data_IF_117620195606
#
_entry.id   IF_117620195606
#
_cell.length_a   1.000
_cell.length_b   1.000
_cell.length_c   1.000
_cell.angle_alpha   90.00
_cell.angle_beta   90.00
_cell.angle_gamma   90.00
#
_symmetry.space_group_name_H-M   'P 1'
#
loop_
_entity.id
_entity.type
_entity.pdbx_description
1 polymer ?
#
# COMPACT_ATOMS: atom_id res chain seq x y z
N UNK A 1 -21.64 25.28 -23.91
CA UNK A 1 -21.47 24.17 -24.15
C UNK A 1 -20.51 24.17 -23.36
N UNK A 2 -20.61 24.12 -21.89
CA UNK A 2 -19.43 24.20 -20.81
C UNK A 2 -18.56 22.39 -20.73
N UNK A 3 -17.55 22.65 -21.08
CA UNK A 3 -16.85 21.06 -20.67
C UNK A 3 -16.41 21.08 -19.25
N UNK A 4 -17.62 20.25 -18.41
CA UNK A 4 -17.27 19.67 -16.92
C UNK A 4 -15.86 18.76 -16.95
N UNK A 5 -14.68 19.36 -16.61
CA UNK A 5 -13.93 18.18 -16.30
C UNK A 5 -13.49 17.96 -14.89
N UNK A 6 -13.99 16.76 -14.65
CA UNK A 6 -14.24 15.94 -13.72
C UNK A 6 -12.75 15.74 -12.92
N UNK A 7 -12.96 15.98 -11.92
CA UNK A 7 -11.78 16.46 -10.60
C UNK A 7 -11.05 14.79 -10.32
N UNK A 8 -11.52 13.67 -10.93
CA UNK A 8 -11.29 12.71 -10.39
C UNK A 8 -10.10 11.86 -10.77
N UNK A 9 -9.14 12.61 -11.73
CA UNK A 9 -7.21 12.12 -11.66
C UNK A 9 -6.64 12.42 -10.72
N UNK A 10 -6.75 12.24 -9.43
CA UNK A 10 -5.32 12.38 -8.65
C UNK A 10 -4.75 11.00 -8.41
N UNK A 11 -3.88 11.12 -9.58
CA UNK A 11 -2.41 10.09 -9.38
C UNK A 11 -1.57 10.95 -7.94
N UNK A 12 -1.78 9.74 -7.16
CA UNK A 12 -1.28 10.68 -5.40
C UNK A 12 0.35 10.15 -6.10
N UNK A 13 1.23 11.57 -6.18
CA UNK A 13 2.83 11.10 -6.54
C UNK A 13 3.19 11.24 -4.81
N UNK A 14 3.10 9.81 -4.17
CA UNK A 14 3.79 9.83 -2.88
C UNK A 14 5.69 10.39 -3.19
N UNK A 15 5.52 11.57 -2.40
CA UNK A 15 7.18 11.40 -2.49
C UNK A 15 7.74 10.87 -0.87
N UNK A 16 8.80 10.18 -1.25
CA UNK A 16 9.57 9.23 -0.48
C UNK A 16 11.20 9.98 0.04
N UNK A 17 11.07 10.72 1.23
CA UNK A 17 12.34 11.53 1.64
C UNK A 17 13.10 10.86 2.36
N UNK A 18 14.74 11.14 2.28
CA UNK A 18 15.53 9.97 2.63
C UNK A 18 16.19 10.95 3.74
N UNK A 19 16.38 10.19 5.10
CA UNK A 19 17.38 10.65 5.95
C UNK A 19 18.87 10.41 5.81
N UNK A 20 19.39 11.50 5.94
CA UNK A 20 21.11 12.19 5.46
C UNK A 20 21.88 12.04 4.16
N UNK A 21 21.92 12.77 3.76
CA UNK A 21 23.15 13.32 2.98
C UNK A 21 23.62 12.29 1.84
N UNK A 22 22.01 12.33 0.67
CA UNK A 22 22.32 12.71 -0.86
C UNK A 22 21.87 13.06 -1.45
N UNK A 23 21.22 14.18 -2.07
CA UNK A 23 20.07 14.46 -2.83
C UNK A 23 20.25 13.61 -4.25
N UNK A 24 19.45 12.56 -3.95
CA UNK A 24 19.39 11.47 -5.41
C UNK A 24 18.09 11.69 -5.22
N UNK A 25 17.91 12.26 -6.43
CA UNK A 25 16.05 12.14 -7.68
C UNK A 25 15.71 10.90 -7.49
N UNK A 26 14.58 10.59 -7.12
CA UNK A 26 13.44 9.59 -7.21
C UNK A 26 12.44 10.43 -8.46
N UNK A 27 13.52 10.66 -9.68
CA UNK A 27 12.19 10.92 -10.73
C UNK A 27 12.67 9.67 -11.59
N UNK A 28 11.62 8.89 -11.33
CA UNK A 28 11.12 7.56 -11.91
C UNK A 28 11.06 6.68 -11.71
N UNK A 29 10.59 6.28 -10.53
CA UNK A 29 10.27 5.08 -10.08
C UNK A 29 8.88 5.77 -9.98
N UNK A 30 7.94 4.51 -10.31
CA UNK A 30 6.16 4.70 -10.41
C UNK A 30 5.92 3.60 -9.24
N UNK A 31 5.41 4.36 -7.76
CA UNK A 31 4.38 3.88 -7.06
C UNK A 31 3.04 4.14 -7.43
N UNK A 32 2.04 2.92 -7.12
CA UNK A 32 1.26 3.07 -7.38
C UNK A 32 0.16 2.09 -6.16
N UNK A 33 -0.83 3.46 -5.77
CA UNK A 33 -1.98 2.69 -4.43
C UNK A 33 -2.74 2.35 -4.37
N UNK A 34 -3.35 1.33 -4.07
CA UNK A 34 -5.20 1.14 -4.00
C UNK A 34 -5.51 1.04 -2.74
N UNK A 35 -5.79 3.12 -3.09
CA UNK A 35 -7.21 3.15 -1.36
C UNK A 35 -8.25 2.69 -2.37
N UNK A 36 -9.01 1.98 -1.17
CA UNK A 36 -10.30 0.82 -1.41
C UNK A 36 -11.05 2.30 -2.06
N UNK A 37 -11.91 2.22 -3.10
CA UNK A 37 -12.87 2.54 -3.38
C UNK A 37 -13.77 2.39 -2.97
N UNK A 38 -14.48 2.63 -1.66
CA UNK A 38 -15.73 2.25 -0.94
C UNK A 38 -16.87 3.13 -2.08
N UNK A 39 -17.81 2.33 -2.53
CA UNK A 39 -18.99 3.56 -3.07
C UNK A 39 -20.22 4.07 -1.44
N UNK A 40 -19.45 4.96 -1.58
CA UNK A 40 -20.17 5.92 -0.18
C UNK A 40 -21.36 6.31 -0.73
N UNK A 41 -22.01 5.68 -1.02
CA UNK A 41 -23.63 5.61 -1.53
C UNK A 41 -23.99 4.42 -0.86
N UNK A 42 -23.23 3.46 -0.89
CA UNK A 42 -24.09 2.19 -1.62
C UNK A 42 -23.49 1.17 -0.47
N UNK A 43 -22.43 1.02 0.42
CA UNK A 43 -21.96 0.30 1.02
C UNK A 43 -21.30 -0.92 0.65
N UNK A 44 -21.56 -1.24 -0.76
CA UNK A 44 -20.71 -2.42 -1.25
C UNK A 44 -20.08 -2.15 -1.67
N UNK A 45 -18.78 -3.12 -1.25
CA UNK A 45 -17.66 -3.51 -1.94
C UNK A 45 -17.51 -3.92 -3.56
N UNK A 46 -17.29 -3.53 -4.30
CA UNK A 46 -17.21 -4.38 -5.33
C UNK A 46 -16.45 -4.86 -5.98
N UNK A 47 -17.20 -6.11 -4.92
CA UNK A 47 -16.76 -7.51 -5.31
C UNK A 47 -15.70 -8.57 -4.50
N UNK A 48 -15.70 -9.37 -4.87
CA UNK A 48 -13.70 -9.71 -3.91
C UNK A 48 -12.62 -9.87 -4.21
N UNK A 49 -11.78 -10.09 -3.38
CA UNK A 49 -10.17 -9.54 -3.27
C UNK A 49 -9.91 -9.62 -4.71
N UNK A 50 -10.23 -10.91 -5.65
CA UNK A 50 -9.65 -10.70 -6.80
C UNK A 50 -9.69 -10.20 -7.84
N UNK A 51 -11.52 -9.65 -7.35
CA UNK A 51 -11.93 -8.85 -8.30
C UNK A 51 -11.55 -7.13 -8.94
N UNK A 52 -11.18 -6.73 -7.39
CA UNK A 52 -10.36 -5.43 -6.75
C UNK A 52 -8.74 -5.72 -7.61
N UNK A 53 -8.15 -6.45 -7.39
CA UNK A 53 -6.82 -6.78 -7.79
C UNK A 53 -6.84 -6.70 -9.29
N UNK A 54 -8.03 -7.28 -10.38
CA UNK A 54 -7.60 -7.20 -11.39
C UNK A 54 -8.08 -5.87 -11.94
N UNK A 55 -9.18 -5.25 -11.17
CA UNK A 55 -9.38 -3.70 -11.49
C UNK A 55 -8.08 -2.46 -11.32
N UNK A 56 -7.49 -2.80 -10.14
CA UNK A 56 -6.31 -1.97 -9.70
C UNK A 56 -5.52 -2.40 -10.69
N UNK A 57 -4.90 -3.53 -11.44
CA UNK A 57 -3.98 -3.89 -12.24
C UNK A 57 -4.41 -3.63 -13.67
N UNK A 58 -5.68 -3.21 -13.71
CA UNK A 58 -6.11 -2.73 -15.37
C UNK A 58 -6.30 -0.96 -15.50
N UNK A 59 -6.01 -0.75 -13.99
CA UNK A 59 -5.57 1.12 -14.02
C UNK A 59 -4.24 1.22 -13.61
N UNK A 60 -3.36 0.76 -13.58
CA UNK A 60 -1.76 1.76 -13.26
C UNK A 60 -1.63 0.46 -12.31
N UNK A 61 -1.99 -0.08 -11.30
CA UNK A 61 -1.55 -1.17 -10.38
C UNK A 61 -0.71 -2.49 -11.07
N UNK A 62 -0.57 -2.53 -12.20
CA UNK A 62 0.53 -3.35 -12.70
C UNK A 62 1.72 -3.00 -12.48
N UNK A 63 2.53 -4.59 -12.22
CA UNK A 63 3.91 -4.50 -12.12
C UNK A 63 4.91 -4.90 -13.61
N UNK A 64 6.00 -4.15 -13.89
CA UNK A 64 6.92 -4.67 -15.08
C UNK A 64 8.37 -5.28 -14.13
N UNK A 65 9.35 -5.69 -14.02
CA UNK A 65 10.84 -6.07 -13.48
C UNK A 65 11.67 -4.83 -14.59
N UNK A 66 11.14 -3.56 -14.63
CA UNK A 66 11.56 -2.71 -15.09
C UNK A 66 12.99 -2.04 -14.63
N UNK A 67 12.97 -1.99 -13.22
CA UNK A 67 13.70 -1.03 -12.36
C UNK A 67 13.16 -0.04 -11.99
N UNK A 68 11.51 0.39 -12.84
CA UNK A 68 11.25 1.72 -12.39
C UNK A 68 9.63 1.54 -11.97
N UNK A 69 9.71 0.47 -11.87
CA UNK A 69 8.04 0.00 -11.06
C UNK A 69 8.33 -0.64 -9.70
N UNK A 70 7.57 -0.20 -8.90
CA UNK A 70 7.99 -1.04 -7.44
C UNK A 70 6.14 -1.99 -7.57
N UNK A 71 6.32 -3.00 -6.99
CA UNK A 71 4.68 -3.92 -6.75
C UNK A 71 3.89 -2.63 -6.38
N UNK A 72 2.34 -3.11 -6.75
CA UNK A 72 1.12 -1.93 -5.98
C UNK A 72 1.45 -2.32 -4.68
N UNK A 73 0.49 -1.30 -4.15
CA UNK A 73 0.34 -1.60 -2.45
C UNK A 73 -0.90 -1.44 -2.48
N UNK A 74 -1.57 -2.46 -1.56
CA UNK A 74 -2.81 -3.24 -1.02
C UNK A 74 -2.54 -2.18 0.08
N UNK A 75 -3.52 -0.57 0.22
CA UNK A 75 -3.50 -0.08 1.56
C UNK A 75 -4.10 -0.32 2.54
N UNK A 76 -4.14 -0.71 3.75
CA UNK A 76 -5.33 -1.43 4.43
C UNK A 76 -4.82 -0.76 5.97
N UNK A 77 -5.80 0.29 5.81
CA UNK A 77 -5.93 1.53 6.63
C UNK A 77 -7.19 2.63 6.51
N UNK A 78 -7.48 3.63 7.51
CA UNK A 78 -8.44 4.22 7.53
C UNK A 78 -9.70 3.65 8.03
N UNK A 79 -10.40 4.19 9.11
CA UNK A 79 -11.16 3.60 9.88
C UNK A 79 -12.56 4.62 9.54
N UNK A 80 -12.76 4.19 8.13
CA UNK A 80 -14.38 5.14 7.60
C UNK A 80 -15.42 5.19 9.35
N UNK A 81 -15.81 6.58 9.07
CA UNK A 81 -16.62 7.28 9.85
C UNK A 81 -17.55 6.36 10.31
N UNK A 82 -17.78 5.78 11.49
CA UNK A 82 -19.08 4.53 11.36
C UNK A 82 -18.75 3.07 10.60
N UNK A 83 -18.00 2.66 10.31
CA UNK A 83 -17.56 1.14 9.65
C UNK A 83 -15.98 0.99 10.32
N UNK A 84 -15.59 0.80 11.25
CA UNK A 84 -14.19 0.11 11.38
C UNK A 84 -13.99 -1.37 10.97
N UNK A 85 -12.96 -1.40 10.96
CA UNK A 85 -12.56 -2.79 9.55
C UNK A 85 -13.46 -3.08 8.59
N UNK A 86 -13.73 -1.99 8.03
CA UNK A 86 -14.73 -1.97 7.16
C UNK A 86 -16.22 -2.69 7.33
N UNK A 87 -16.77 -3.13 8.14
CA UNK A 87 -17.83 -3.66 9.00
C UNK A 87 -17.40 -5.26 8.64
N UNK A 88 -16.40 -5.66 8.38
CA UNK A 88 -16.09 -7.12 8.65
C UNK A 88 -15.63 -7.82 9.60
N UNK A 89 -15.62 -8.91 9.73
CA UNK A 89 -15.13 -9.52 10.90
C UNK A 89 -13.73 -9.75 10.36
N UNK A 90 -12.30 -10.16 11.65
CA UNK A 90 -11.17 -10.61 11.24
C UNK A 90 -11.11 -11.43 10.34
N UNK A 91 -11.67 -12.48 9.93
CA UNK A 91 -11.61 -13.63 9.19
C UNK A 91 -11.79 -13.04 7.72
N UNK A 92 -13.05 -12.78 7.45
CA UNK A 92 -13.57 -11.70 6.01
C UNK A 92 -12.57 -10.92 5.85
N UNK A 93 -11.96 -10.06 6.50
CA UNK A 93 -11.01 -9.31 5.93
C UNK A 93 -9.42 -9.77 5.81
N UNK A 94 -9.23 -10.76 6.05
CA UNK A 94 -8.00 -11.63 5.93
C UNK A 94 -8.51 -12.30 4.68
N UNK A 95 -9.05 -13.15 4.66
CA UNK A 95 -9.83 -14.07 3.30
C UNK A 95 -10.13 -12.84 2.15
N UNK A 96 -10.37 -12.13 2.51
CA UNK A 96 -10.11 -10.70 1.06
C UNK A 96 -9.16 -10.31 0.92
N UNK A 97 -8.17 -9.83 1.86
CA UNK A 97 -7.07 -9.57 1.37
C UNK A 97 -6.15 -10.77 1.11
N UNK A 98 -5.89 -12.20 1.59
CA UNK A 98 -5.23 -13.38 0.42
C UNK A 98 -6.07 -13.50 -0.75
N UNK A 99 -7.36 -13.29 -1.24
CA UNK A 99 -7.85 -13.33 -2.23
C UNK A 99 -7.31 -12.55 -3.22
N UNK A 100 -7.42 -10.94 -2.86
CA UNK A 100 -6.59 -9.86 -3.66
C UNK A 100 -5.19 -10.67 -3.98
N UNK A 101 -4.25 -10.58 -3.04
CA UNK A 101 -3.01 -11.22 -3.05
C UNK A 101 -2.01 -11.80 -4.07
N UNK A 102 -3.22 -13.07 -3.56
CA UNK A 102 -3.41 -14.20 -4.65
C UNK A 102 -3.30 -13.87 -6.42
N UNK A 103 -4.37 -12.94 -6.71
CA UNK A 103 -4.93 -12.74 -7.51
C UNK A 103 -3.47 -11.68 -8.29
N UNK A 104 -3.66 -10.80 -7.38
CA UNK A 104 -2.32 -10.16 -7.46
C UNK A 104 -1.06 -10.55 -8.23
N UNK A 105 -0.72 -11.43 -7.07
CA UNK A 105 0.68 -12.55 -7.67
C UNK A 105 0.60 -12.78 -8.98
N UNK A 106 -0.78 -13.86 -8.70
CA UNK A 106 -1.01 -14.56 -10.08
C UNK A 106 -0.77 -13.63 -11.36
N UNK A 107 -0.85 -12.33 -11.45
CA UNK A 107 -0.99 -11.41 -12.18
C UNK A 107 0.26 -10.85 -13.37
N UNK A 108 0.59 -10.54 -12.08
CA UNK A 108 2.33 -9.78 -12.02
C UNK A 108 3.42 -10.49 -11.42
N UNK A 109 3.76 -11.86 -11.15
CA UNK A 109 4.66 -12.82 -10.30
C UNK A 109 5.13 -12.24 -9.12
N UNK A 110 4.58 -11.09 -8.78
CA UNK A 110 4.74 -10.83 -7.45
C UNK A 110 3.75 -10.68 -6.47
N UNK A 111 3.47 -10.59 -4.96
CA UNK A 111 2.49 -10.38 -4.00
C UNK A 111 2.65 -8.65 -4.10
N UNK A 112 1.50 -8.14 -3.82
CA UNK A 112 1.42 -6.85 -3.24
C UNK A 112 2.09 -5.96 -1.87
N UNK A 113 2.69 -4.68 -1.87
CA UNK A 113 3.35 -4.45 -0.56
C UNK A 113 1.81 -4.35 0.02
N UNK A 114 1.92 -5.18 1.74
CA UNK A 114 1.24 -4.32 2.36
C UNK A 114 1.33 -2.70 3.29
N UNK A 115 0.39 -1.66 3.19
CA UNK A 115 0.55 -0.59 3.99
C UNK A 115 -0.75 -0.63 5.01
N UNK A 116 -0.05 -0.50 5.76
CA UNK A 116 -0.90 -0.80 7.54
C UNK A 116 0.00 0.12 8.80
N UNK A 117 -0.94 0.29 9.62
CA UNK A 117 -1.02 -0.18 11.41
C UNK A 117 -1.09 -0.56 11.62
N UNK A 118 0.44 -1.21 12.67
CA UNK A 118 0.18 -2.32 14.45
C UNK A 118 -1.07 -2.05 14.67
N UNK A 119 -1.95 -1.65 15.00
CA UNK A 119 -3.08 -0.85 15.81
C UNK A 119 -4.04 -1.53 14.82
N UNK A 120 -4.03 -1.30 13.42
CA UNK A 120 -5.44 -1.78 12.52
C UNK A 120 -4.96 -3.21 12.49
N UNK A 121 -3.80 -3.73 12.52
CA UNK A 121 -3.42 -5.20 12.05
C UNK A 121 -4.18 -6.17 13.29
N UNK A 122 -3.90 -5.38 14.22
CA UNK A 122 -4.09 -6.23 15.67
C UNK A 122 -6.01 -6.12 16.07
N UNK A 123 -6.40 -5.09 15.58
CA UNK A 123 -7.86 -5.08 15.73
C UNK A 123 -8.74 -5.42 14.40
N UNK A 124 -7.96 -5.32 13.85
CA UNK A 124 -9.06 -5.78 11.99
C UNK A 124 -8.66 -6.98 11.52
N UNK A 125 -7.45 -7.51 11.88
CA UNK A 125 -6.82 -8.52 11.40
C UNK A 125 -6.56 -9.91 12.34
N UNK A 126 -6.60 -9.72 13.36
CA UNK A 126 -6.59 -10.36 14.41
C UNK A 126 -5.06 -11.01 14.54
N UNK A 127 -4.01 -10.16 14.44
CA UNK A 127 -2.69 -10.23 14.20
C UNK A 127 -2.17 -11.43 13.62
N UNK A 128 -2.87 -12.08 12.10
CA UNK A 128 -2.85 -12.74 11.64
C UNK A 128 -1.18 -13.08 11.17
N UNK A 129 -0.47 -13.27 11.40
CA UNK A 129 1.12 -13.85 11.57
C UNK A 129 1.44 -14.55 9.74
N UNK A 130 0.83 -14.37 9.34
CA UNK A 130 0.67 -15.46 8.15
C UNK A 130 1.31 -14.65 6.72
N UNK A 131 0.33 -13.30 6.88
CA UNK A 131 1.27 -12.63 5.32
C UNK A 131 2.22 -11.84 5.61
N UNK A 132 3.04 -11.57 6.70
CA UNK A 132 4.57 -11.11 6.91
C UNK A 132 5.69 -12.39 5.78
N UNK A 133 5.55 -13.48 6.07
CA UNK A 133 6.31 -14.72 5.10
C UNK A 133 6.08 -14.89 3.58
N UNK A 134 4.84 -13.58 3.10
CA UNK A 134 4.89 -13.35 1.75
C UNK A 134 5.02 -11.53 1.29
N UNK A 135 4.71 -11.09 2.25
CA UNK A 135 4.17 -9.74 2.30
C UNK A 135 4.90 -8.52 2.31
N UNK A 136 5.68 -7.95 1.62
CA UNK A 136 6.95 -6.72 2.58
C UNK A 136 5.46 -5.79 3.31
N UNK A 137 6.33 -5.44 4.25
CA UNK A 137 5.46 -4.14 4.82
C UNK A 137 5.74 -2.59 4.65
N UNK A 138 4.75 -2.15 4.19
CA UNK A 138 4.67 -0.86 4.53
C UNK A 138 3.97 -0.33 5.64
N UNK A 139 4.64 0.23 6.75
CA UNK A 139 4.42 0.73 7.85
C UNK A 139 3.66 2.07 8.31
N UNK A 140 2.43 2.45 8.36
CA UNK A 140 1.86 3.40 8.76
C UNK A 140 1.92 3.63 10.38
N UNK A 141 2.65 4.43 10.76
CA UNK A 141 2.90 5.00 12.23
C UNK A 141 3.29 6.58 12.15
N UNK A 142 2.73 7.25 12.09
CA UNK A 142 3.56 8.62 12.05
C UNK A 142 4.07 9.24 14.01
N UNK A 143 5.11 9.24 13.91
CA UNK A 143 5.91 9.58 14.79
C UNK A 143 7.34 9.56 14.96
N UNK A 144 7.85 9.77 16.14
CA UNK A 144 9.29 9.84 15.85
C UNK A 144 10.27 8.74 15.51
N UNK A 145 9.88 7.82 15.94
CA UNK A 145 10.58 6.18 16.06
C UNK A 145 9.25 5.44 15.44
N UNK A 146 9.89 4.34 14.90
CA UNK A 146 9.58 3.27 13.71
C UNK A 146 8.20 2.41 14.53
N UNK A 147 8.47 1.95 15.75
CA UNK A 147 7.66 1.61 16.74
C UNK A 147 7.22 -0.04 16.80
N UNK A 148 6.62 -0.67 16.79
CA UNK A 148 6.43 -2.28 16.83
C UNK A 148 5.38 -2.58 15.74
N UNK A 149 6.01 -3.29 15.34
CA UNK A 149 5.90 -4.42 13.80
C UNK A 149 4.13 -4.40 13.87
N UNK A 150 3.29 -5.07 13.23
CA UNK A 150 2.32 -5.98 13.70
C UNK A 150 2.55 -7.34 13.37
N UNK A 151 1.99 -8.26 13.60
CA UNK A 151 2.06 -9.75 13.93
C UNK A 151 2.68 -10.17 12.53
N UNK A 152 3.30 -11.01 12.73
CA UNK A 152 3.85 -11.75 11.23
C UNK A 152 5.15 -11.03 10.39
N UNK A 153 5.50 -9.66 10.65
CA UNK A 153 6.36 -8.75 10.24
C UNK A 153 7.95 -8.78 11.36
N UNK A 154 9.09 -9.17 10.60
CA UNK A 154 10.58 -9.04 11.64
C UNK A 154 11.20 -7.85 11.06
N UNK A 155 10.43 -7.39 10.28
CA UNK A 155 11.41 -5.84 9.37
C UNK A 155 10.04 -5.46 8.73
N UNK A 156 10.29 -3.88 8.24
CA UNK A 156 9.24 -3.18 7.84
C UNK A 156 10.31 -2.82 6.05
N UNK A 157 9.41 -2.71 5.03
CA UNK A 157 10.26 -2.45 3.80
C UNK A 157 10.58 -1.20 3.82
N UNK A 158 9.10 -0.56 4.37
CA UNK A 158 8.98 1.25 3.76
C UNK A 158 8.29 1.78 4.82
N UNK A 159 8.36 2.66 5.74
CA UNK A 159 7.68 3.64 6.85
C UNK A 159 7.39 4.78 6.68
N UNK A 160 6.15 5.24 6.35
CA UNK A 160 5.47 6.42 6.84
C UNK A 160 5.45 7.05 8.11
N UNK A 161 6.36 7.90 7.96
CA UNK A 161 6.26 8.33 9.47
C UNK A 161 6.03 10.36 9.82
N UNK A 162 5.54 10.25 8.67
CA UNK A 162 4.42 11.87 8.89
C UNK A 162 3.76 11.72 8.39
N UNK A 163 1.99 12.64 8.10
CA UNK A 163 1.12 12.86 7.28
C UNK A 163 1.09 14.33 6.45
N UNK A 164 2.89 14.94 6.20
CA UNK A 164 3.42 15.78 5.95
C UNK A 164 4.76 16.35 5.96
N UNK A 165 4.77 16.11 4.52
CA UNK A 165 6.43 17.01 4.23
C UNK A 165 6.53 17.72 3.59
N UNK A 166 7.70 18.51 3.74
CA UNK A 166 8.40 19.48 3.25
C UNK A 166 7.90 19.83 1.23
N UNK A 167 7.95 18.59 0.52
CA UNK A 167 7.62 18.46 -0.63
C UNK A 167 6.74 18.75 -1.61
N UNK A 168 5.31 18.30 -0.24
CA UNK A 168 3.75 18.04 -0.60
C UNK A 168 3.66 16.80 -0.28
N UNK A 169 3.08 15.81 0.50
CA UNK A 169 2.62 14.71 0.83
C UNK A 169 2.96 13.95 2.01
N UNK A 170 2.48 12.50 2.26
CA UNK A 170 3.41 11.85 3.65
C UNK A 170 4.64 11.60 3.26
N UNK A 171 5.01 11.43 4.37
CA UNK A 171 6.62 11.34 4.27
C UNK A 171 6.72 9.93 4.88
N UNK A 172 7.89 9.50 3.52
CA UNK A 172 7.94 8.00 3.65
C UNK A 172 9.42 7.93 3.43
N UNK A 173 9.83 6.44 3.92
CA UNK A 173 11.19 6.33 3.56
C UNK A 173 11.50 4.70 3.53
N UNK A 174 12.07 4.54 2.23
CA UNK A 174 12.44 3.00 2.23
C UNK A 174 13.71 2.72 3.00
N UNK A 175 13.25 1.47 3.77
CA UNK A 175 14.23 1.19 4.72
C UNK A 175 15.46 0.73 4.11
N UNK A 176 16.14 1.03 3.27
CA UNK A 176 17.17 0.48 2.55
C UNK A 176 18.37 1.38 2.02
N UNK A 177 18.76 1.40 0.93
CA UNK A 177 19.97 1.72 -0.04
C UNK A 177 19.26 2.01 -1.35
N UNK A 178 19.46 3.11 -2.33
CA UNK A 178 19.10 3.43 -3.40
C UNK A 178 19.20 2.30 -4.18
N UNK A 179 20.23 1.66 -4.21
CA UNK A 179 20.38 0.13 -4.69
C UNK A 179 19.51 -1.07 -4.12
N UNK A 180 19.55 -1.46 -3.42
CA UNK A 180 18.16 -2.27 -2.76
C UNK A 180 17.03 -1.98 -3.46
N UNK A 181 16.82 -0.53 -3.61
CA UNK A 181 15.28 -0.10 -3.69
C UNK A 181 14.70 -0.70 -5.29
N UNK A 182 16.23 -0.35 -6.29
CA UNK A 182 15.88 -0.58 -7.48
C UNK A 182 16.15 -2.33 -7.44
N UNK A 183 16.66 -3.09 -6.87
CA UNK A 183 16.82 -4.44 -6.75
C UNK A 183 15.22 -5.11 -6.15
N UNK A 184 15.00 -4.41 -4.85
CA UNK A 184 13.57 -4.88 -4.96
C UNK A 184 12.68 -3.73 -6.10
N UNK A 185 12.98 -3.18 -6.75
CA UNK A 185 11.87 -3.01 -7.64
C UNK A 185 11.85 -4.00 -8.56
N UNK A 186 12.89 -4.51 -9.33
CA UNK A 186 13.00 -5.91 -10.15
C UNK A 186 12.35 -6.92 -9.49
N UNK A 187 12.22 -7.26 -8.43
CA UNK A 187 11.94 -8.52 -7.59
C UNK A 187 13.22 -9.61 -7.60
N UNK A 188 14.72 -9.20 -7.53
CA UNK A 188 15.88 -9.78 -7.22
C UNK A 188 16.09 -9.95 -5.91
#
# INVERSE_FOLDING_TARGET
MELHISWWLLLALVSVSFGDTIQARIRGIDLFELHFPVNWKSQSMMGSGAKQADFFIEHGGNWTADAYTLPGVLEMEGNIAGKLCHGMTPTEITDWMLDFSNRYKSRTGRPPILFLSAGWWAKCADNNATFGADHALWLANWAEEMGTLPAGWKEATFWQYAGWDENGGEANVFLGSSKELVEFAIGS
#
